data_IF_339041217879
#
_entry.id   IF_339041217879
#
_cell.length_a   1.000
_cell.length_b   1.000
_cell.length_c   1.000
_cell.angle_alpha   90.00
_cell.angle_beta   90.00
_cell.angle_gamma   90.00
#
_symmetry.space_group_name_H-M   'P 1'
#
loop_
_entity.id
_entity.type
_entity.pdbx_description
1 polymer ?
#
# COMPACT_ATOMS: atom_id res chain seq x y z
N UNK A 1 3.70 12.52 5.67
CA UNK A 1 4.97 13.17 6.35
C UNK A 1 6.35 11.76 6.65
N UNK A 2 6.10 10.62 6.87
CA UNK A 2 6.87 9.32 7.31
C UNK A 2 7.87 9.47 6.26
N UNK A 3 7.00 8.96 4.79
CA UNK A 3 8.01 8.86 4.13
C UNK A 3 9.21 10.14 3.51
N UNK A 4 8.55 10.77 3.66
CA UNK A 4 9.84 12.35 3.53
C UNK A 4 11.25 12.50 4.20
N UNK A 5 10.94 12.17 5.51
CA UNK A 5 12.48 12.17 5.87
C UNK A 5 13.59 11.12 5.27
N UNK A 6 13.10 9.62 5.40
CA UNK A 6 13.74 8.62 4.64
C UNK A 6 14.19 8.80 3.14
N UNK A 7 13.18 9.23 2.18
CA UNK A 7 13.82 9.70 0.89
C UNK A 7 15.20 10.24 0.18
N UNK A 8 15.20 11.20 1.34
CA UNK A 8 16.81 12.10 1.30
C UNK A 8 17.89 11.49 1.79
N UNK A 9 17.80 10.13 2.17
CA UNK A 9 19.11 9.21 2.59
C UNK A 9 19.50 8.23 1.65
N UNK A 10 18.52 8.20 0.45
CA UNK A 10 18.37 7.76 -0.55
C UNK A 10 18.98 7.67 -1.89
N UNK A 11 18.91 9.34 -1.65
CA UNK A 11 19.74 10.15 -3.13
C UNK A 11 21.36 9.63 -3.45
N UNK A 12 21.96 9.25 -2.35
CA UNK A 12 22.89 9.11 -2.46
C UNK A 12 23.77 7.87 -2.89
N UNK A 13 22.97 7.29 -3.09
CA UNK A 13 23.07 5.69 -3.30
C UNK A 13 23.27 5.25 -4.62
N UNK A 14 22.52 6.36 -5.28
CA UNK A 14 22.10 5.94 -7.25
C UNK A 14 23.09 6.04 -8.10
N UNK A 15 24.37 6.42 -7.69
CA UNK A 15 25.37 7.19 -8.56
C UNK A 15 26.57 5.74 -8.70
N UNK A 16 26.57 5.01 -7.73
CA UNK A 16 27.41 3.79 -7.83
C UNK A 16 27.56 2.72 -8.31
N UNK A 17 26.09 2.55 -9.19
CA UNK A 17 25.51 0.77 -9.54
C UNK A 17 25.83 1.08 -10.67
N UNK A 18 26.28 1.83 -11.77
CA UNK A 18 25.96 2.13 -13.16
C UNK A 18 27.43 1.52 -13.57
N UNK A 19 28.60 1.00 -12.67
CA UNK A 19 30.33 0.87 -13.18
C UNK A 19 30.65 -0.59 -13.07
N UNK A 20 29.52 -1.73 -12.90
CA UNK A 20 30.26 -2.92 -12.98
C UNK A 20 29.12 -4.00 -13.66
N UNK A 21 29.22 -3.84 -14.73
CA UNK A 21 28.32 -5.33 -15.75
C UNK A 21 28.82 -5.26 -16.77
N UNK A 22 30.51 -5.67 -16.68
CA UNK A 22 30.81 -6.59 -17.85
C UNK A 22 31.72 -7.45 -17.01
N UNK A 23 31.19 -8.54 -16.83
CA UNK A 23 32.26 -10.10 -17.06
C UNK A 23 31.80 -11.31 -16.08
N UNK A 24 31.47 -12.01 -16.72
CA UNK A 24 31.59 -13.51 -16.49
C UNK A 24 30.38 -14.24 -16.76
N UNK A 25 30.52 -14.61 -17.73
CA UNK A 25 29.98 -16.16 -18.75
C UNK A 25 30.72 -17.24 -18.38
N UNK A 26 30.49 -18.48 -17.52
CA UNK A 26 31.22 -19.72 -17.45
C UNK A 26 30.60 -20.29 -16.24
N UNK A 27 29.49 -21.53 -16.22
CA UNK A 27 29.57 -22.29 -16.72
C UNK A 27 29.55 -23.81 -15.91
N UNK A 28 28.55 -24.26 -15.54
CA UNK A 28 28.27 -25.85 -15.37
C UNK A 28 27.80 -26.86 -16.25
N UNK A 29 27.88 -27.69 -16.64
CA UNK A 29 27.88 -28.81 -17.23
C UNK A 29 28.41 -29.50 -17.22
N UNK A 30 28.06 -31.16 -16.83
CA UNK A 30 28.93 -31.96 -15.71
C UNK A 30 28.40 -33.29 -17.21
N UNK A 31 29.63 -33.98 -17.41
CA UNK A 31 30.01 -35.40 -17.95
C UNK A 31 30.11 -35.78 -19.28
N UNK A 32 31.48 -36.16 -19.34
CA UNK A 32 32.22 -37.21 -19.79
C UNK A 32 32.41 -37.16 -21.51
N UNK A 33 33.37 -37.79 -21.68
CA UNK A 33 34.50 -38.42 -22.96
C UNK A 33 34.91 -38.09 -23.87
N UNK A 34 36.21 -37.93 -24.05
CA UNK A 34 37.22 -38.25 -24.77
C UNK A 34 37.76 -37.92 -26.15
N UNK A 35 38.78 -37.55 -25.92
CA UNK A 35 39.79 -37.92 -27.40
C UNK A 35 39.84 -36.74 -27.92
N UNK A 36 41.73 -36.50 -27.91
CA UNK A 36 42.60 -36.28 -28.59
C UNK A 36 42.95 -35.18 -29.79
N UNK A 37 43.44 -34.50 -29.85
CA UNK A 37 44.43 -34.16 -30.57
C UNK A 37 44.16 -32.54 -31.56
N UNK A 38 45.04 -31.91 -31.54
CA UNK A 38 46.28 -31.36 -32.02
C UNK A 38 46.13 -29.74 -32.63
N UNK A 39 46.75 -28.74 -31.72
CA UNK A 39 48.08 -27.78 -32.39
C UNK A 39 47.38 -27.00 -33.93
N UNK A 40 47.14 -26.12 -33.71
CA UNK A 40 48.22 -24.81 -34.38
C UNK A 40 47.96 -23.29 -33.99
N UNK A 41 49.38 -22.78 -33.77
CA UNK A 41 50.02 -21.65 -33.38
C UNK A 41 49.43 -20.62 -34.56
N UNK A 42 49.21 -19.58 -34.31
CA UNK A 42 49.72 -18.04 -35.07
C UNK A 42 49.89 -16.71 -34.42
N UNK A 43 50.54 -16.20 -34.51
CA UNK A 43 51.25 -15.18 -34.14
C UNK A 43 50.96 -13.70 -34.42
N UNK A 44 50.76 -12.27 -33.97
CA UNK A 44 50.87 -10.89 -34.47
C UNK A 44 49.31 -10.06 -35.13
N UNK A 45 49.62 -9.44 -34.56
CA UNK A 45 50.35 -8.00 -34.21
C UNK A 45 49.81 -6.73 -33.70
N UNK A 46 50.78 -5.71 -33.06
CA UNK A 46 50.59 -4.56 -32.21
C UNK A 46 49.80 -3.70 -33.26
N UNK A 47 49.55 -3.10 -32.99
CA UNK A 47 49.47 -1.12 -33.76
C UNK A 47 49.24 -0.10 -32.88
N UNK A 48 50.00 0.68 -32.29
CA UNK A 48 49.60 1.76 -31.55
C UNK A 48 49.09 3.02 -32.21
N UNK A 49 48.57 3.93 -32.24
CA UNK A 49 48.38 5.62 -32.48
C UNK A 49 47.98 6.08 -31.32
N UNK A 50 49.27 7.35 -31.10
CA UNK A 50 48.89 8.14 -30.22
C UNK A 50 48.31 9.45 -30.17
N UNK A 51 47.99 9.86 -29.27
CA UNK A 51 47.53 11.51 -28.88
C UNK A 51 46.61 12.44 -29.26
N UNK A 52 46.10 13.09 -29.01
CA UNK A 52 45.86 14.41 -28.56
C UNK A 52 45.13 14.94 -27.09
N UNK A 53 45.48 15.57 -26.74
CA UNK A 53 44.94 16.14 -25.27
C UNK A 53 44.70 17.54 -26.10
N UNK A 54 43.35 18.20 -25.41
CA UNK A 54 43.22 19.56 -25.59
C UNK A 54 42.00 19.67 -24.56
N UNK A 55 42.84 20.77 -23.68
CA UNK A 55 42.34 20.95 -22.30
C UNK A 55 41.16 22.04 -23.08
N UNK A 56 40.32 22.19 -22.25
CA UNK A 56 39.02 22.90 -22.04
C UNK A 56 38.66 23.24 -20.94
N UNK A 57 38.93 24.65 -20.59
CA UNK A 57 38.52 25.28 -19.87
C UNK A 57 37.13 24.68 -18.43
N UNK A 58 37.35 25.11 -16.99
CA UNK A 58 36.48 24.90 -16.14
C UNK A 58 36.14 25.89 -16.60
N UNK A 59 34.55 26.05 -16.14
CA UNK A 59 33.04 26.90 -16.32
C UNK A 59 32.42 26.70 -15.07
N UNK A 60 32.37 27.28 -13.55
CA UNK A 60 32.28 26.81 -12.48
C UNK A 60 30.61 27.09 -12.83
N UNK A 61 29.91 26.03 -13.29
CA UNK A 61 27.93 25.93 -12.91
C UNK A 61 28.13 25.49 -11.21
N UNK A 62 27.21 27.19 -11.38
CA UNK A 62 26.35 26.83 -10.00
C UNK A 62 25.14 25.82 -9.94
N UNK A 63 25.64 24.88 -8.80
CA UNK A 63 24.45 23.77 -8.79
C UNK A 63 23.42 24.00 -8.57
N UNK A 64 22.44 24.58 -9.23
CA UNK A 64 21.14 24.59 -9.22
C UNK A 64 20.82 23.18 -8.51
N UNK A 65 20.45 23.34 -7.40
CA UNK A 65 19.57 21.99 -6.60
C UNK A 65 18.10 21.83 -6.98
N UNK A 66 17.67 21.53 -8.09
CA UNK A 66 16.34 21.00 -8.55
C UNK A 66 16.59 20.09 -7.74
N UNK A 67 15.71 19.76 -6.77
CA UNK A 67 15.28 18.28 -6.03
C UNK A 67 14.59 17.93 -7.45
N UNK A 68 15.42 16.52 -7.70
CA UNK A 68 14.95 15.65 -8.63
C UNK A 68 13.62 14.86 -7.97
N UNK A 69 12.65 15.22 -8.20
CA UNK A 69 11.35 14.16 -8.53
C UNK A 69 11.32 13.48 -8.80
N UNK A 70 11.48 11.89 -8.53
CA UNK A 70 11.24 10.63 -9.34
C UNK A 70 10.15 10.50 -10.10
N UNK A 71 10.11 10.28 -11.10
CA UNK A 71 9.27 9.95 -11.82
C UNK A 71 8.58 8.94 -11.70
N UNK A 72 9.25 8.38 -11.11
CA UNK A 72 8.29 6.71 -11.35
C UNK A 72 9.08 5.69 -10.08
N UNK A 73 7.97 5.50 -9.28
CA UNK A 73 8.41 4.54 -8.54
C UNK A 73 7.62 3.13 -8.66
N UNK A 74 8.96 1.94 -8.57
CA UNK A 74 8.21 0.53 -8.77
C UNK A 74 8.31 0.04 -7.28
N UNK A 75 7.46 -0.61 -6.48
CA UNK A 75 7.40 -1.56 -5.37
C UNK A 75 6.33 -2.71 -6.22
N UNK A 76 6.94 -4.01 -4.93
CA UNK A 76 6.08 -5.53 -5.67
C UNK A 76 5.36 -5.79 -4.23
N UNK A 77 4.52 -5.99 -4.33
CA UNK A 77 3.48 -6.59 -3.45
C UNK A 77 2.88 -7.98 -3.36
N UNK A 78 2.54 -9.28 -2.49
CA UNK A 78 2.76 -10.33 -2.51
C UNK A 78 0.62 -10.27 -3.36
N UNK A 79 0.26 -9.55 -3.80
CA UNK A 79 -0.81 -9.85 -4.48
C UNK A 79 -1.62 -8.58 -4.94
N UNK A 80 -2.40 -8.63 -5.33
CA UNK A 80 -3.06 -7.82 -6.70
C UNK A 80 -3.85 -6.55 -5.52
N UNK A 81 -3.32 -5.08 -6.10
CA UNK A 81 -3.72 -3.61 -5.56
C UNK A 81 -4.64 -3.83 -5.56
N UNK A 82 -5.78 -4.09 -6.98
CA UNK A 82 -7.20 -4.06 -7.08
C UNK A 82 -7.54 -5.28 -6.93
N UNK A 83 -8.47 -5.75 -6.32
CA UNK A 83 -8.79 -7.04 -6.28
C UNK A 83 -10.61 -7.13 -6.34
N UNK A 84 -10.73 -7.82 -7.43
CA UNK A 84 -11.87 -7.97 -7.82
C UNK A 84 -13.04 -7.43 -8.89
N UNK A 85 -13.90 -6.76 -8.92
CA UNK A 85 -14.57 -5.74 -9.50
C UNK A 85 -13.88 -4.34 -9.03
N UNK A 86 -12.53 -4.08 -9.29
CA UNK A 86 -12.13 -2.74 -9.20
C UNK A 86 -11.79 -1.93 -7.71
N UNK A 87 -12.65 -2.72 -6.83
CA UNK A 87 -12.53 -2.19 -5.58
C UNK A 87 -11.50 -1.89 -4.64
N UNK A 88 -10.53 -1.10 -4.30
CA UNK A 88 -9.19 -1.01 -4.08
C UNK A 88 -9.61 -1.35 -2.37
N UNK A 89 -10.70 -1.60 -1.95
CA UNK A 89 -10.61 -1.95 -0.54
C UNK A 89 -9.99 -2.50 0.39
N UNK A 90 -9.22 -3.37 -0.16
CA UNK A 90 -8.22 -4.35 0.68
C UNK A 90 -6.82 -4.13 0.68
N UNK A 91 -6.85 -3.67 -0.23
CA UNK A 91 -5.14 -3.20 -0.12
C UNK A 91 -4.66 -1.73 0.28
N UNK A 92 -3.14 -1.76 1.14
CA UNK A 92 -2.95 -0.70 1.48
C UNK A 92 -2.39 0.10 0.46
N UNK A 93 -2.23 0.05 -0.84
CA UNK A 93 -2.15 0.76 -1.40
C UNK A 93 -3.52 1.60 -1.88
N UNK A 94 -4.64 0.91 -1.82
CA UNK A 94 -6.12 1.46 -2.27
C UNK A 94 -6.16 2.77 -1.19
N UNK A 95 -4.90 2.89 -0.01
CA UNK A 95 -5.09 4.14 0.61
C UNK A 95 -4.90 5.58 -0.11
N UNK A 96 -3.85 5.38 -1.11
CA UNK A 96 -3.36 6.43 -1.66
C UNK A 96 -4.81 7.09 -2.73
N UNK A 97 -5.31 6.18 -2.97
CA UNK A 97 -6.74 6.50 -4.65
C UNK A 97 -7.80 6.84 -3.43
N UNK A 98 -8.02 5.99 -2.49
CA UNK A 98 -9.40 6.60 -1.55
C UNK A 98 -9.56 6.68 -0.42
N UNK A 99 -10.22 7.96 0.04
CA UNK A 99 -10.36 8.68 1.71
C UNK A 99 -11.46 8.02 2.16
N UNK A 100 -11.51 8.21 3.61
CA UNK A 100 -12.62 7.85 4.35
C UNK A 100 -13.02 9.59 4.75
N UNK A 101 -14.53 9.06 5.93
CA UNK A 101 -14.35 10.54 6.55
C UNK A 101 -13.82 10.77 7.45
N UNK A 102 -13.05 9.64 8.11
CA UNK A 102 -12.06 10.37 9.20
C UNK A 102 -10.50 9.03 9.10
N UNK A 103 -9.39 9.36 9.99
CA UNK A 103 -8.35 8.46 9.20
C UNK A 103 -7.85 7.98 10.64
N UNK A 104 -7.84 7.16 10.70
CA UNK A 104 -7.32 5.98 12.31
C UNK A 104 -5.40 6.31 12.09
N UNK A 105 -4.69 7.33 12.85
CA UNK A 105 -3.64 6.93 13.15
C UNK A 105 -3.06 6.72 14.44
N UNK A 106 -2.94 5.27 14.43
CA UNK A 106 -2.71 4.80 15.60
C UNK A 106 -3.18 4.54 16.69
N UNK A 107 -4.76 4.74 16.05
CA UNK A 107 -5.59 4.58 16.93
C UNK A 107 -6.30 6.22 17.99
N UNK A 108 -5.54 7.16 17.34
CA UNK A 108 -5.97 8.27 17.06
C UNK A 108 -7.17 8.40 15.77
N UNK A 109 -7.82 9.24 16.15
CA UNK A 109 -8.94 9.62 14.89
C UNK A 109 -8.70 10.66 14.29
N UNK A 110 -8.24 11.67 13.11
CA UNK A 110 -8.40 12.88 12.81
C UNK A 110 -9.65 12.95 11.75
N UNK A 111 -9.66 14.31 11.23
CA UNK A 111 -10.42 14.40 10.27
C UNK A 111 -9.55 14.26 9.02
N UNK A 112 -10.63 13.77 8.06
CA UNK A 112 -10.32 13.48 7.10
C UNK A 112 -11.09 14.01 5.76
N UNK A 113 -12.03 13.13 5.52
CA UNK A 113 -13.52 14.07 4.48
C UNK A 113 -14.10 14.66 5.35
N UNK A 114 -14.52 13.99 6.36
CA UNK A 114 -15.15 15.31 7.25
C UNK A 114 -14.09 16.07 8.19
N UNK A 115 -14.26 17.22 8.30
CA UNK A 115 -13.45 17.85 9.10
C UNK A 115 -13.66 18.54 10.25
N UNK A 116 -15.32 18.30 10.97
CA UNK A 116 -15.26 17.31 12.12
C UNK A 116 -16.49 16.74 12.24
N UNK A 117 -16.45 16.26 13.42
CA UNK A 117 -17.99 15.95 13.74
C UNK A 117 -18.33 16.04 15.39
N UNK A 118 -19.57 15.65 15.46
CA UNK A 118 -20.00 15.62 17.33
C UNK A 118 -21.31 14.94 17.58
N UNK A 119 -21.02 14.69 18.54
CA UNK A 119 -22.86 13.77 18.48
C UNK A 119 -23.38 13.82 20.11
N UNK A 120 -24.38 13.82 20.00
CA UNK A 120 -25.44 13.95 21.20
C UNK A 120 -24.72 12.95 22.40
N UNK A 121 -25.30 13.77 24.00
CA UNK A 121 -24.32 12.92 25.45
C UNK A 121 -25.09 11.17 25.48
N UNK A 122 -25.51 10.62 24.86
CA UNK A 122 -26.15 9.18 24.57
C UNK A 122 -25.51 8.67 23.47
N UNK A 123 -25.14 9.41 22.23
CA UNK A 123 -23.86 8.51 21.32
C UNK A 123 -25.30 7.72 20.22
N UNK A 124 -26.89 8.40 19.96
CA UNK A 124 -27.45 8.37 19.13
C UNK A 124 -27.53 9.04 18.02
N UNK A 125 -26.95 10.64 18.54
CA UNK A 125 -27.38 11.12 16.77
C UNK A 125 -25.89 11.41 17.01
N UNK A 126 -25.42 11.65 15.84
CA UNK A 126 -23.67 12.05 14.96
C UNK A 126 -24.18 13.16 14.05
N UNK A 127 -23.36 14.15 13.77
CA UNK A 127 -23.43 15.08 12.58
C UNK A 127 -22.19 14.87 12.59
N UNK A 128 -21.72 14.87 10.73
CA UNK A 128 -20.21 15.13 10.36
C UNK A 128 -20.41 16.42 9.43
N UNK A 129 -19.07 17.32 9.72
CA UNK A 129 -19.55 18.20 8.86
C UNK A 129 -18.08 17.59 8.00
N UNK A 130 -18.57 17.85 6.19
CA UNK A 130 -17.69 17.49 5.05
C UNK A 130 -16.77 18.41 4.90
N UNK A 131 -15.80 18.07 4.36
CA UNK A 131 -15.06 19.21 3.10
C UNK A 131 -15.97 19.65 2.33
N UNK A 132 -15.68 21.02 1.96
CA UNK A 132 -16.09 21.51 0.60
C UNK A 132 -14.76 21.80 -0.85
N UNK A 133 -14.05 21.52 -0.31
CA UNK A 133 -12.71 21.47 -1.06
C UNK A 133 -11.66 19.78 -1.81
N UNK A 134 -12.90 19.00 -1.17
CA UNK A 134 -12.80 17.74 -2.25
C UNK A 134 -12.91 17.34 -2.96
N UNK A 135 -12.36 16.54 -4.00
CA UNK A 135 -13.21 16.29 -5.32
C UNK A 135 -12.76 15.02 -5.92
N UNK A 136 -13.13 14.06 -6.34
CA UNK A 136 -12.51 13.06 -7.22
C UNK A 136 -11.96 13.65 -8.46
N UNK A 137 -10.77 12.35 -8.66
CA UNK A 137 -10.11 12.23 -9.40
C UNK A 137 -10.92 12.58 -10.94
N UNK A 138 -12.58 12.11 -11.20
CA UNK A 138 -13.23 12.45 -12.11
C UNK A 138 -13.70 14.00 -12.10
N UNK A 139 -13.11 14.93 -11.27
CA UNK A 139 -13.86 16.05 -11.22
C UNK A 139 -15.53 16.46 -10.26
N UNK A 140 -16.10 15.24 -10.02
CA UNK A 140 -17.05 15.09 -8.79
C UNK A 140 -16.80 15.99 -7.49
N UNK A 141 -17.31 16.56 -7.21
CA UNK A 141 -17.23 16.97 -5.68
C UNK A 141 -17.84 16.03 -4.84
N UNK A 142 -16.89 16.06 -3.85
CA UNK A 142 -17.28 15.48 -2.43
C UNK A 142 -18.27 15.99 -1.82
N UNK A 143 -19.96 15.49 -1.14
CA UNK A 143 -20.66 16.32 -0.54
C UNK A 143 -21.59 15.22 0.12
N UNK A 144 -22.32 16.14 0.52
CA UNK A 144 -23.57 15.19 0.89
C UNK A 144 -23.96 13.97 0.76
N UNK A 145 -24.77 14.53 -0.33
CA UNK A 145 -25.37 13.64 -1.01
C UNK A 145 -24.43 12.50 -1.89
N UNK A 146 -23.52 12.56 -1.83
CA UNK A 146 -22.43 11.63 -2.22
C UNK A 146 -22.00 10.48 -0.84
N UNK A 147 -21.39 11.53 0.25
CA UNK A 147 -21.32 10.82 1.03
C UNK A 147 -22.38 9.33 1.61
N UNK A 148 -23.55 10.03 1.98
CA UNK A 148 -24.69 9.04 1.82
C UNK A 148 -25.18 8.27 0.46
N UNK A 149 -24.69 8.28 -0.72
CA UNK A 149 -24.86 7.59 -1.49
C UNK A 149 -23.83 6.41 -1.69
N UNK A 150 -22.30 6.37 -1.13
CA UNK A 150 -21.28 5.87 -0.59
C UNK A 150 -22.16 4.88 0.81
N UNK A 151 -22.55 4.92 1.63
CA UNK A 151 -22.97 4.46 3.15
C UNK A 151 -24.16 3.29 2.23
N UNK A 152 -25.00 4.02 1.55
CA UNK A 152 -26.41 3.38 0.89
C UNK A 152 -25.67 2.21 -0.01
N UNK A 153 -24.73 2.42 -0.74
CA UNK A 153 -23.89 1.26 -1.46
C UNK A 153 -23.36 0.10 -0.55
N UNK A 154 -23.31 0.50 0.49
CA UNK A 154 -22.96 -0.72 1.66
C UNK A 154 -24.48 -1.90 1.86
N UNK A 155 -25.48 -1.03 1.93
CA UNK A 155 -26.70 -1.33 1.64
C UNK A 155 -26.82 -3.10 1.08
N UNK A 156 -25.66 -3.20 -0.36
CA UNK A 156 -26.32 -4.25 -1.61
C UNK A 156 -25.38 -5.26 -0.57
N UNK A 157 -24.57 -5.27 0.31
CA UNK A 157 -24.04 -6.52 1.05
C UNK A 157 -22.66 -6.78 -0.05
N UNK A 158 -22.24 -6.00 -0.27
CA UNK A 158 -20.39 -6.07 -1.39
C UNK A 158 -19.87 -6.89 -0.65
N UNK A 159 -19.23 -8.36 -1.04
CA UNK A 159 -18.15 -9.40 -1.19
C UNK A 159 -17.45 -8.62 -1.59
N UNK A 160 -16.47 -8.51 -1.07
CA UNK A 160 -15.15 -9.12 -1.70
C UNK A 160 -14.30 -10.36 -1.45
N UNK A 161 -13.06 -10.43 -1.78
CA UNK A 161 -12.60 -11.77 -1.78
C UNK A 161 -12.10 -12.10 -0.22
N UNK A 162 -12.14 -11.12 0.42
CA UNK A 162 -11.77 -11.09 1.99
C UNK A 162 -12.71 -10.65 3.28
N UNK A 163 -14.33 -9.66 2.70
CA UNK A 163 -14.82 -8.79 3.68
C UNK A 163 -15.94 -8.79 2.95
N UNK A 164 -17.21 -8.83 3.80
CA UNK A 164 -18.61 -8.64 3.01
C UNK A 164 -18.71 -7.13 3.79
N UNK A 165 -19.32 -6.16 3.01
CA UNK A 165 -19.31 -4.80 3.31
C UNK A 165 -21.05 -4.29 3.65
N UNK A 166 -21.45 -4.11 5.18
CA UNK A 166 -22.81 -4.29 4.59
C UNK A 166 -23.33 -3.37 6.32
N UNK A 167 -24.40 -2.39 5.78
CA UNK A 167 -24.74 -1.61 6.49
C UNK A 167 -25.56 -2.12 7.89
N UNK A 168 -25.60 -3.02 8.38
CA UNK A 168 -25.84 -4.12 9.54
C UNK A 168 -24.60 -4.54 10.26
N UNK A 169 -23.37 -4.20 9.13
CA UNK A 169 -22.06 -4.93 10.31
C UNK A 169 -21.45 -3.42 10.55
N UNK A 170 -21.58 -2.72 9.56
CA UNK A 170 -20.39 -1.13 9.41
C UNK A 170 -21.31 -0.28 10.45
N UNK A 171 -22.67 -0.14 10.41
CA UNK A 171 -23.60 0.54 11.15
C UNK A 171 -24.65 0.04 11.79
N UNK A 172 -24.20 -0.92 13.07
CA UNK A 172 -25.48 -1.42 13.62
C UNK A 172 -26.46 -0.80 14.35
N UNK A 173 -27.71 -0.34 14.25
CA UNK A 173 -29.11 0.09 15.19
C UNK A 173 -29.18 1.32 13.79
N UNK A 174 -28.57 1.83 12.71
CA UNK A 174 -28.86 2.45 12.11
C UNK A 174 -30.48 2.63 11.91
N UNK A 175 -30.59 3.60 12.26
CA UNK A 175 -32.29 4.36 12.06
C UNK A 175 -32.17 5.33 10.85
N UNK A 176 -31.56 5.80 10.64
CA UNK A 176 -31.82 7.25 9.79
C UNK A 176 -30.49 7.39 9.49
N UNK A 177 -29.97 8.16 8.24
CA UNK A 177 -29.33 9.05 7.42
C UNK A 177 -29.77 10.15 7.22
N UNK A 178 -29.01 11.45 7.09
CA UNK A 178 -29.74 12.65 6.81
C UNK A 178 -28.76 13.51 6.29
N UNK A 179 -29.16 14.19 4.73
CA UNK A 179 -28.47 15.24 4.43
C UNK A 179 -29.12 16.40 5.40
N UNK A 180 -28.21 17.27 6.13
CA UNK A 180 -28.62 18.13 6.95
C UNK A 180 -28.71 19.64 5.71
N UNK A 181 -27.34 19.94 4.81
CA UNK A 181 -27.24 20.26 4.18
C UNK A 181 -25.96 19.85 3.12
N UNK A 182 -25.58 21.34 2.16
CA UNK A 182 -24.69 20.07 1.04
C UNK A 182 -23.13 19.85 1.49
N UNK A 183 -22.59 20.02 2.97
CA UNK A 183 -21.72 19.84 3.70
C UNK A 183 -21.72 19.26 4.80
N UNK A 184 -23.16 18.93 5.50
CA UNK A 184 -23.60 18.27 6.41
C UNK A 184 -24.40 16.57 6.42
N UNK A 185 -23.63 15.51 6.78
CA UNK A 185 -24.52 14.53 7.42
C UNK A 185 -25.15 14.26 8.61
N UNK A 186 -26.17 13.70 8.81
CA UNK A 186 -26.24 13.37 10.25
C UNK A 186 -26.84 12.21 10.35
N UNK A 187 -26.47 10.72 11.05
CA UNK A 187 -26.59 9.38 11.56
C UNK A 187 -27.50 9.49 12.91
N UNK A 188 -28.65 9.11 13.15
CA UNK A 188 -29.65 8.83 13.83
C UNK A 188 -29.51 6.95 14.18
N UNK A 189 -29.18 6.65 15.40
CA UNK A 189 -28.89 5.02 15.61
C UNK A 189 -29.94 5.23 17.04
N UNK A 190 -30.71 3.63 16.92
CA UNK A 190 -32.01 2.71 17.61
C UNK A 190 -30.83 2.60 19.37
N UNK A 191 -30.16 2.65 19.16
CA UNK A 191 -28.82 2.64 20.63
C UNK A 191 -27.77 2.97 20.04
N UNK A 192 -27.13 3.90 21.26
CA UNK A 192 -26.17 4.02 21.64
C UNK A 192 -24.45 3.48 20.64
N UNK A 193 -24.15 3.75 19.80
CA UNK A 193 -22.81 3.55 19.24
C UNK A 193 -22.13 4.76 19.76
N UNK A 194 -20.77 4.39 20.32
CA UNK A 194 -19.71 5.29 21.00
C UNK A 194 -18.16 5.82 19.83
N UNK A 195 -18.43 4.81 19.04
CA UNK A 195 -17.14 4.65 17.93
C UNK A 195 -17.34 5.17 16.63
N UNK A 196 -18.50 5.96 16.17
CA UNK A 196 -18.46 5.89 14.67
C UNK A 196 -17.77 6.51 14.15
N UNK A 197 -16.89 7.41 14.82
CA UNK A 197 -15.93 8.16 13.86
C UNK A 197 -14.32 7.28 13.81
N UNK A 198 -14.48 6.03 14.67
CA UNK A 198 -13.32 5.10 14.32
C UNK A 198 -14.40 3.90 13.09
N UNK A 199 -15.15 3.99 13.63
CA UNK A 199 -15.68 2.61 12.17
C UNK A 199 -16.02 3.67 10.65
N UNK A 200 -15.91 4.98 10.68
CA UNK A 200 -15.81 5.77 9.29
C UNK A 200 -14.03 5.96 8.97
N UNK A 201 -13.21 5.39 10.02
CA UNK A 201 -12.30 5.58 9.77
C UNK A 201 -11.62 4.16 8.98
N UNK A 202 -12.00 3.17 9.01
CA UNK A 202 -11.98 1.86 8.55
C UNK A 202 -11.36 1.48 6.87
N UNK A 203 -11.00 0.26 6.81
CA UNK A 203 -10.81 -0.12 5.09
C UNK A 203 -12.62 -0.40 4.88
N UNK A 204 -13.62 -0.46 5.48
CA UNK A 204 -14.99 -1.13 5.16
C UNK A 204 -15.60 0.55 4.83
N UNK A 205 -15.05 2.14 4.94
CA UNK A 205 -15.64 2.97 4.83
C UNK A 205 -15.06 3.83 3.90
N UNK A 206 -14.05 3.16 2.27
CA UNK A 206 -14.06 4.11 1.73
C UNK A 206 -14.90 4.93 0.69
N UNK A 207 -15.06 6.24 0.57
CA UNK A 207 -15.69 7.13 -0.59
C UNK A 207 -15.27 7.31 -1.84
N UNK A 208 -15.79 6.64 -2.43
CA UNK A 208 -15.94 6.48 -4.11
C UNK A 208 -16.62 7.24 -5.03
N UNK A 209 -16.31 7.58 -5.98
CA UNK A 209 -17.40 8.75 -7.23
C UNK A 209 -18.39 7.99 -7.59
N UNK A 210 -19.39 8.07 -7.37
CA UNK A 210 -20.88 7.84 -7.45
C UNK A 210 -20.95 7.38 -9.14
N UNK A 211 -19.58 8.16 -10.38
CA UNK A 211 -19.28 7.59 -11.74
C UNK A 211 -18.84 6.37 -11.67
N UNK A 212 -17.94 5.67 -10.77
CA UNK A 212 -17.52 4.46 -10.80
C UNK A 212 -18.09 3.32 -9.92
N UNK A 213 -19.21 3.65 -9.43
CA UNK A 213 -20.07 1.95 -8.94
C UNK A 213 -21.47 2.20 -9.54
N UNK A 214 -21.96 0.99 -10.10
CA UNK A 214 -23.67 0.78 -10.29
C UNK A 214 -24.68 1.06 -8.88
N UNK A 215 -25.30 1.80 -9.38
CA UNK A 215 -25.95 2.15 -8.03
C UNK A 215 -27.14 1.16 -7.25
N UNK A 216 -27.55 -0.20 -8.42
CA UNK A 216 -28.67 -0.43 -8.11
C UNK A 216 -27.70 -1.91 -7.43
N UNK A 217 -26.50 -2.16 -7.59
CA UNK A 217 -25.54 -3.70 -7.44
C UNK A 217 -24.60 -3.05 -6.34
N UNK A 218 -24.10 -1.83 -6.51
CA UNK A 218 -23.05 -1.03 -5.95
C UNK A 218 -21.31 -1.63 -6.17
N UNK A 219 -21.40 -2.01 -7.31
CA UNK A 219 -20.37 -2.89 -8.08
C UNK A 219 -19.63 -1.54 -8.42
N UNK A 220 -18.30 -1.72 -8.61
CA UNK A 220 -17.42 -0.97 -9.21
C UNK A 220 -17.04 -1.46 -10.89
N UNK A 221 -16.96 -0.88 -11.68
CA UNK A 221 -17.44 -1.13 -13.02
C UNK A 221 -15.80 -1.34 -13.51
N UNK A 222 -14.82 -0.60 -13.29
CA UNK A 222 -13.77 -0.87 -13.68
C UNK A 222 -12.35 -0.29 -12.81
N UNK A 223 -12.08 0.79 -12.22
CA UNK A 223 -11.58 1.21 -11.38
C UNK A 223 -11.88 2.27 -10.23
N UNK A 224 -11.89 2.10 -8.75
CA UNK A 224 -12.25 2.78 -7.68
C UNK A 224 -11.52 4.23 -7.94
N UNK A 225 -12.64 5.76 -7.93
CA UNK A 225 -12.35 6.50 -8.67
C UNK A 225 -12.97 7.54 -6.86
N UNK A 226 -11.07 7.73 -6.29
CA UNK A 226 -11.86 8.54 -5.10
C UNK A 226 -10.98 9.75 -5.17
N UNK A 227 -10.91 10.50 -3.45
CA UNK A 227 -10.51 12.27 -3.59
C UNK A 227 -9.08 12.11 -3.36
N UNK A 228 -8.06 10.93 -3.39
CA UNK A 228 -6.72 10.89 -2.80
C UNK A 228 -5.90 11.52 -3.74
N UNK A 229 -4.41 11.37 -3.26
CA UNK A 229 -3.45 12.20 -3.59
C UNK A 229 -3.02 11.17 -4.61
N UNK A 230 -3.50 9.81 -5.21
CA UNK A 230 -2.97 9.21 -6.72
C UNK A 230 -4.70 8.67 -6.97
N UNK A 231 -4.69 8.34 -8.59
CA UNK A 231 -5.53 7.69 -9.07
C UNK A 231 -5.05 6.86 -10.22
N UNK A 232 -5.60 5.52 -9.76
CA UNK A 232 -5.60 4.38 -11.14
C UNK A 232 -5.73 4.77 -12.41
N UNK A 233 -4.13 4.65 -13.27
CA UNK A 233 -4.40 4.80 -15.23
C UNK A 233 -4.15 3.62 -15.57
N UNK A 234 -3.75 2.77 -14.70
CA UNK A 234 -3.46 1.13 -15.23
C UNK A 234 -3.80 0.35 -15.07
N UNK A 235 -4.28 -0.93 -14.95
CA UNK A 235 -4.34 -2.39 -14.05
C UNK A 235 -4.67 -3.65 -15.21
N UNK A 236 -3.64 -4.40 -14.67
CA UNK A 236 -3.67 -5.91 -15.01
C UNK A 236 -3.87 -6.79 -14.04
N UNK A 237 -4.99 -7.52 -14.44
CA UNK A 237 -5.02 -7.99 -13.12
C UNK A 237 -4.00 -9.38 -12.79
N UNK A 238 -3.50 -9.57 -11.43
CA UNK A 238 -2.61 -10.49 -11.03
C UNK A 238 -1.13 -10.01 -11.58
N UNK A 239 -1.17 -9.04 -12.32
CA UNK A 239 0.69 -8.37 -12.63
C UNK A 239 0.91 -7.05 -12.19
N UNK A 240 0.21 -6.08 -12.05
CA UNK A 240 0.34 -5.14 -12.19
C UNK A 240 -0.71 -3.96 -11.93
N UNK A 241 -0.88 -2.65 -11.26
CA UNK A 241 -1.47 -1.60 -11.09
C UNK A 241 -0.08 -0.08 -11.16
N UNK A 242 -0.96 0.68 -12.31
CA UNK A 242 -0.05 1.71 -12.38
C UNK A 242 -1.05 2.81 -11.73
N UNK A 243 -0.37 3.92 -10.57
CA UNK A 243 -1.02 4.93 -9.76
C UNK A 243 -0.53 6.35 -10.49
N UNK A 244 -1.12 7.19 -10.76
CA UNK A 244 -0.52 8.45 -11.22
C UNK A 244 -0.96 9.85 -10.40
N UNK A 245 -0.40 10.47 -9.92
CA UNK A 245 -0.62 11.41 -9.12
C UNK A 245 -1.62 12.46 -9.43
N UNK A 246 -2.50 12.92 -7.97
CA UNK A 246 -3.87 13.78 -8.06
C UNK A 246 -3.44 15.34 -7.68
N UNK A 247 -2.66 15.83 -9.22
CA UNK A 247 -2.17 17.20 -8.75
C UNK A 247 -3.47 18.08 -8.06
N UNK A 248 -5.17 17.48 -8.02
CA UNK A 248 -5.98 18.49 -7.84
C UNK A 248 -6.06 17.88 -6.44
N UNK A 249 -5.25 17.03 -5.86
CA UNK A 249 -5.55 17.33 -4.31
C UNK A 249 -5.55 18.13 -3.33
N UNK A 250 -6.19 18.09 -2.23
CA UNK A 250 -6.81 19.45 -1.49
C UNK A 250 -5.73 19.34 -0.62
N UNK A 251 -5.22 18.01 -0.39
CA UNK A 251 -3.99 17.76 0.64
C UNK A 251 -2.52 18.57 -0.29
N UNK A 252 -0.99 17.85 0.87
CA UNK A 252 -0.27 18.26 0.28
C UNK A 252 0.42 16.92 -0.35
N UNK A 253 0.37 16.99 -1.75
CA UNK A 253 0.99 16.40 -3.20
C UNK A 253 2.51 15.51 -2.69
N UNK A 254 2.37 14.13 -3.05
CA UNK A 254 3.86 13.41 -3.17
C UNK A 254 4.54 14.10 -3.87
N UNK A 255 5.74 13.54 -3.70
CA UNK A 255 7.12 14.04 -5.10
C UNK A 255 7.47 12.88 -6.43
N UNK A 256 6.62 11.69 -5.42
CA UNK A 256 6.63 10.70 -6.78
C UNK A 256 5.52 10.66 -7.59
N UNK A 257 5.54 11.34 -8.84
CA UNK A 257 4.32 11.28 -9.85
C UNK A 257 3.64 10.25 -10.41
N UNK A 258 4.64 9.16 -10.42
CA UNK A 258 3.74 7.46 -10.87
C UNK A 258 4.07 6.62 -10.13
N UNK A 259 2.82 5.53 -9.22
CA UNK A 259 3.87 4.45 -8.78
C UNK A 259 3.43 3.00 -9.64
N UNK A 260 3.98 2.09 -9.85
CA UNK A 260 3.81 0.60 -10.36
C UNK A 260 4.15 0.24 -9.48
N UNK A 261 2.97 -0.68 -8.94
CA UNK A 261 3.16 -1.66 -8.03
C UNK A 261 2.66 -3.17 -8.66
N UNK A 262 3.33 -4.14 -8.64
CA UNK A 262 3.51 -5.11 -9.00
C UNK A 262 3.14 -6.10 -8.26
N UNK A 263 2.87 -6.99 -8.68
CA UNK A 263 1.62 -8.25 -7.64
C UNK A 263 2.97 -9.14 -8.25
N UNK A 264 3.55 -9.91 -7.02
CA UNK A 264 4.86 -11.08 -7.00
C UNK A 264 3.94 -11.61 -5.75
N UNK A 265 3.65 -13.20 -6.39
CA UNK A 265 3.08 -14.18 -4.95
C UNK A 265 3.89 -14.57 -4.30
N UNK A 266 5.53 -14.86 -4.77
CA UNK A 266 6.32 -15.65 -4.55
C UNK A 266 6.97 -14.91 -3.75
N UNK A 267 7.69 -15.12 -2.52
CA UNK A 267 8.45 -14.19 -1.53
C UNK A 267 9.80 -14.33 -2.14
N UNK A 268 10.05 -15.28 -2.27
CA UNK A 268 11.71 -15.11 -2.61
C UNK A 268 11.77 -14.59 -4.11
N UNK A 269 10.95 -14.54 -5.16
CA UNK A 269 11.14 -14.02 -6.40
C UNK A 269 11.16 -12.30 -5.91
N UNK A 270 10.22 -11.69 -4.91
CA UNK A 270 10.10 -10.52 -4.43
C UNK A 270 11.15 -10.30 -3.78
N UNK A 271 12.15 -10.66 -3.24
CA UNK A 271 13.10 -10.71 -2.92
C UNK A 271 13.99 -10.40 -3.91
N UNK A 272 14.71 -11.17 -4.96
CA UNK A 272 15.30 -10.68 -6.07
C UNK A 272 15.09 -10.32 -7.02
N UNK A 273 13.94 -9.75 -7.20
CA UNK A 273 13.44 -8.39 -8.01
C UNK A 273 13.86 -7.18 -7.27
N UNK A 274 13.88 -7.13 -5.99
CA UNK A 274 14.28 -6.08 -4.92
C UNK A 274 16.14 -5.95 -4.98
N UNK A 275 16.56 -6.79 -5.33
CA UNK A 275 18.12 -7.04 -5.29
C UNK A 275 18.41 -7.20 -6.48
N UNK A 276 17.56 -6.99 -7.20
CA UNK A 276 18.22 -6.69 -8.50
C UNK A 276 17.97 -5.44 -9.44
N UNK A 277 17.41 -4.43 -8.46
CA UNK A 277 16.62 -2.95 -8.80
C UNK A 277 15.44 -3.48 -9.62
N UNK A 278 15.19 -4.35 -9.83
CA UNK A 278 13.88 -4.42 -11.05
C UNK A 278 12.47 -3.75 -9.99
N UNK A 279 12.80 -3.83 -8.87
CA UNK A 279 11.74 -3.20 -7.94
C UNK A 279 12.64 -2.39 -6.88
N UNK A 280 12.04 -0.79 -6.47
CA UNK A 280 12.29 -0.64 -5.49
C UNK A 280 12.17 -0.75 -4.20
N UNK A 281 11.30 -1.05 -3.82
CA UNK A 281 10.45 -1.77 -2.63
C UNK A 281 9.41 -2.76 -2.31
N UNK A 282 9.84 -3.15 -1.43
CA UNK A 282 8.72 -3.77 -0.95
C UNK A 282 7.66 -3.55 0.20
N UNK A 283 5.99 -3.99 -0.14
CA UNK A 283 5.35 -3.64 0.14
C UNK A 283 3.89 -4.36 0.93
N UNK A 284 3.37 -4.05 1.58
CA UNK A 284 2.45 -5.04 2.43
C UNK A 284 2.65 -6.23 3.34
N UNK A 285 1.68 -6.19 4.08
CA UNK A 285 1.85 -7.77 5.30
C UNK A 285 2.34 -8.48 4.49
N UNK A 286 2.88 -9.29 5.17
CA UNK A 286 3.89 -10.44 4.67
C UNK A 286 5.02 -10.33 3.31
N UNK A 287 5.07 -9.16 2.80
CA UNK A 287 5.91 -8.99 1.76
C UNK A 287 7.11 -9.43 1.68
N UNK A 288 8.03 -9.42 2.57
CA UNK A 288 9.09 -10.39 3.38
C UNK A 288 8.45 -10.61 5.12
N UNK A 289 9.25 -12.17 5.21
CA UNK A 289 9.03 -11.91 6.42
C UNK A 289 10.94 -11.08 7.36
N UNK A 290 10.26 -11.01 8.49
CA UNK A 290 11.10 -10.28 9.24
C UNK A 290 12.66 -10.71 8.94
N UNK A 291 12.91 -11.89 9.35
CA UNK A 291 14.08 -12.09 9.56
C UNK A 291 15.02 -12.11 8.11
N UNK A 292 14.01 -12.25 6.89
CA UNK A 292 14.62 -12.01 5.59
C UNK A 292 14.85 -10.66 5.45
N UNK A 293 13.70 -9.39 6.15
CA UNK A 293 14.16 -8.34 6.00
C UNK A 293 15.55 -7.95 6.88
N UNK A 294 15.44 -8.48 8.29
CA UNK A 294 17.06 -7.65 8.85
C UNK A 294 18.08 -8.76 8.18
N UNK A 295 18.03 -10.12 7.98
CA UNK A 295 19.30 -10.53 6.80
C UNK A 295 19.62 -9.38 6.00
N UNK A 296 18.65 -9.27 5.07
CA UNK A 296 18.87 -8.41 3.84
C UNK A 296 20.01 -7.33 4.48
N UNK A 297 18.89 -6.36 5.13
CA UNK A 297 19.32 -5.22 6.02
C UNK A 297 20.98 -5.23 6.46
N UNK A 298 21.11 -6.57 6.69
CA UNK A 298 22.78 -6.63 7.90
C UNK A 298 23.78 -7.12 6.75
N UNK A 299 23.16 -7.74 5.80
CA UNK A 299 24.63 -8.37 4.90
C UNK A 299 24.28 -7.10 3.56
N UNK A 300 24.04 -5.94 3.05
CA UNK A 300 23.74 -5.16 2.20
C UNK A 300 23.10 -3.65 2.88
N UNK A 301 24.16 -3.27 2.89
CA UNK A 301 23.94 -1.66 3.84
C UNK A 301 23.44 -1.08 2.60
N UNK A 302 22.86 -1.78 0.84
CA UNK A 302 21.70 -0.51 0.16
C UNK A 302 20.82 -1.14 0.35
N UNK A 303 20.07 -1.60 1.28
CA UNK A 303 18.67 -1.88 1.60
C UNK A 303 18.64 -1.22 2.90
N UNK A 304 16.79 -0.90 3.27
CA UNK A 304 16.57 -0.48 4.24
C UNK A 304 15.42 -0.59 5.14
N UNK A 305 15.05 -1.11 6.28
CA UNK A 305 13.68 -1.82 6.72
C UNK A 305 12.96 -0.31 7.56
N UNK A 306 11.92 -0.04 7.31
CA UNK A 306 11.13 1.04 7.45
C UNK A 306 10.15 0.12 8.53
N UNK A 307 9.77 0.01 9.73
CA UNK A 307 9.47 -0.58 10.49
C UNK A 307 8.21 0.27 11.60
N UNK A 308 6.51 0.14 11.39
CA UNK A 308 5.97 1.16 12.36
C UNK A 308 5.43 -0.15 13.10
N UNK A 309 4.91 0.28 14.57
CA UNK A 309 3.91 -0.70 15.71
C UNK A 309 2.67 -0.82 14.73
N UNK A 310 2.68 -2.19 14.87
CA UNK A 310 1.21 -2.47 14.30
C UNK A 310 -0.17 -2.38 15.23
N UNK A 311 -1.39 -1.92 15.17
CA UNK A 311 -2.57 -2.03 15.72
C UNK A 311 -3.37 -3.81 15.68
N UNK A 312 -3.11 -4.79 14.76
CA UNK A 312 -2.87 -5.68 14.89
C UNK A 312 -2.41 -6.84 15.70
N UNK A 313 -3.47 -7.60 16.10
CA UNK A 313 -3.48 -8.56 17.07
C UNK A 313 -3.59 -10.06 16.32
N UNK A 314 -2.56 -10.70 16.47
CA UNK A 314 -2.25 -12.25 16.14
C UNK A 314 -3.61 -13.24 17.08
N UNK A 315 -4.32 -13.68 17.12
CA UNK A 315 -4.81 -14.89 17.91
C UNK A 315 -5.53 -15.86 17.31
N UNK A 316 -5.50 -17.01 18.24
CA UNK A 316 -5.78 -18.29 17.71
C UNK A 316 -7.04 -18.47 17.93
N UNK A 317 -8.27 -18.70 16.81
CA UNK A 317 -9.47 -18.76 17.20
C UNK A 317 -9.70 -20.53 17.52
N UNK A 318 -10.35 -20.82 18.88
CA UNK A 318 -10.75 -21.89 19.13
C UNK A 318 -12.41 -22.18 18.54
N UNK A 319 -12.15 -23.43 17.74
CA UNK A 319 -13.32 -24.19 17.63
C UNK A 319 -14.03 -24.62 18.82
N UNK A 320 -15.32 -24.07 19.28
CA UNK A 320 -15.70 -24.14 20.65
C UNK A 320 -17.13 -25.65 20.37
N UNK A 321 -17.16 -25.90 19.05
CA UNK A 321 -17.88 -27.20 19.06
C UNK A 321 -17.14 -28.46 18.80
N UNK A 322 -15.62 -28.54 19.56
CA UNK A 322 -14.95 -29.88 19.35
C UNK A 322 -15.53 -29.65 21.11
N UNK A 323 -15.13 -31.27 21.30
CA UNK A 323 -15.24 -31.53 22.09
C UNK A 323 -14.29 -30.96 23.91
N UNK A 324 -13.46 -31.28 23.41
CA UNK A 324 -12.45 -30.58 24.35
C UNK A 324 -12.19 -29.07 24.34
N UNK A 325 -12.29 -28.27 23.27
CA UNK A 325 -12.25 -26.65 23.40
C UNK A 325 -13.48 -26.26 23.82
N UNK A 326 -14.47 -27.16 23.85
CA UNK A 326 -15.87 -26.69 24.48
C UNK A 326 -16.00 -26.18 26.03
N UNK A 327 -15.09 -26.64 26.77
CA UNK A 327 -14.93 -26.43 28.04
C UNK A 327 -13.70 -25.29 28.26
N UNK A 328 -14.26 -24.57 28.84
CA UNK A 328 -13.83 -22.60 28.60
C UNK A 328 -12.34 -23.06 29.28
N UNK A 329 -12.17 -24.29 30.56
CA UNK A 329 -10.90 -24.41 31.14
C UNK A 329 -9.74 -24.86 30.21
N UNK A 330 -9.87 -25.37 29.22
CA UNK A 330 -9.47 -26.39 28.18
C UNK A 330 -8.86 -24.82 27.48
N UNK A 331 -9.43 -24.02 27.09
CA UNK A 331 -9.17 -22.59 26.00
C UNK A 331 -7.95 -21.81 27.10
N UNK A 332 -8.21 -21.95 28.38
CA UNK A 332 -7.96 -21.07 29.36
C UNK A 332 -6.56 -21.20 29.42
N UNK A 333 -6.26 -22.94 29.89
CA UNK A 333 -5.33 -23.33 29.60
C UNK A 333 -4.14 -23.32 28.63
N UNK A 334 -4.66 -23.31 27.33
CA UNK A 334 -3.91 -23.17 26.16
C UNK A 334 -3.48 -21.56 26.31
N UNK A 335 -4.27 -20.55 26.65
CA UNK A 335 -3.97 -18.74 26.62
C UNK A 335 -2.49 -19.10 27.97
N UNK A 336 -3.02 -19.75 28.74
CA UNK A 336 -1.96 -19.72 29.98
C UNK A 336 -0.60 -20.37 29.46
N UNK A 337 -0.43 -21.50 28.67
CA UNK A 337 0.96 -22.20 28.45
C UNK A 337 1.51 -21.29 27.27
N UNK A 338 0.47 -20.45 26.35
CA UNK A 338 1.26 -19.48 25.14
C UNK A 338 2.35 -18.41 26.23
N UNK A 339 3.99 -18.78 25.70
CA UNK A 339 4.90 -17.58 25.74
C UNK A 339 4.35 -16.87 24.72
N UNK A 340 3.74 -16.03 24.84
CA UNK A 340 3.78 -14.49 23.94
C UNK A 340 5.07 -13.79 23.81
N UNK A 341 5.98 -13.86 24.52
CA UNK A 341 7.10 -12.61 24.73
C UNK A 341 8.34 -13.61 23.66
N UNK A 342 8.24 -14.71 24.12
CA UNK A 342 9.01 -15.88 23.23
C UNK A 342 8.70 -15.69 21.83
N UNK A 343 6.92 -16.11 21.86
CA UNK A 343 6.62 -15.60 20.21
C UNK A 343 7.09 -14.35 19.27
N UNK A 344 6.72 -13.04 20.40
CA UNK A 344 6.70 -11.62 20.01
C UNK A 344 8.50 -11.83 19.43
N UNK A 345 9.07 -12.02 20.42
CA UNK A 345 10.70 -11.87 20.28
C UNK A 345 11.52 -12.64 18.78
N UNK A 346 10.93 -13.84 18.79
CA UNK A 346 11.49 -14.78 17.72
C UNK A 346 10.88 -14.84 16.23
N UNK A 347 9.34 -14.10 16.65
CA UNK A 347 8.82 -14.01 14.84
C UNK A 347 8.73 -12.76 14.68
N UNK A 348 8.60 -11.37 15.24
CA UNK A 348 8.54 -10.01 15.15
C UNK A 348 9.43 -9.31 15.32
N UNK A 349 10.79 -9.84 16.20
CA UNK A 349 12.31 -9.39 16.53
C UNK A 349 12.23 -7.89 17.99
#
# INVERSE_FOLDING_TARGET
>A
YYMEENMKKKHVSLLLAAAMAASVISGCGNSANNSAAETEKTETTAAAATSAAEETTAAEAAEDTEKNETDEVVIATPRDAVQGSGDAYYCWEGAYVWEALTANNGGVIDPWLAKSWEHNDDCTEWTFNLRDDAYFTDGVQFDADVCLKNIERWGHGITSTYTTLSIEKSLPNLDKMEKVDDFTVKFTFTQPITTLEYVLSDYGSPMYSPNCFDEETGVISDYAIGTGPYKIVDHVESEYVTLERNDNYYGENGKVKTFKIRCIPDAETRVSALKSGEVMGLADNGAITMDAAKNLCDTDSSFEMDSTPSHMTEYIMFNDKNEYLADKRMREAFNLATDRDSICSVIYG
#
